data_IF_811385448177
#
_entry.id   IF_811385448177
#
_cell.length_a   1.000
_cell.length_b   1.000
_cell.length_c   1.000
_cell.angle_alpha   90.00
_cell.angle_beta   90.00
_cell.angle_gamma   90.00
#
_symmetry.space_group_name_H-M   'P 1'
#
loop_
_entity.id
_entity.type
_entity.pdbx_description
1 polymer ?
#
# COMPACT_ATOMS: atom_id res chain seq x y z
N UNK A 1 -17.40 -2.67 11.09
CA UNK A 1 -15.48 -2.12 11.89
C UNK A 1 -14.90 -1.55 10.67
N UNK A 2 -14.45 -0.06 10.77
CA UNK A 2 -14.06 0.68 9.26
C UNK A 2 -12.63 0.06 8.95
N UNK A 3 -11.98 0.29 8.28
CA UNK A 3 -10.42 0.50 7.98
C UNK A 3 -9.71 0.90 8.86
N UNK A 4 -9.99 2.04 9.78
CA UNK A 4 -8.86 2.21 11.06
C UNK A 4 -9.49 0.96 12.16
N UNK A 5 -10.33 0.69 12.24
CA UNK A 5 -10.51 -0.37 13.48
C UNK A 5 -10.10 -1.75 13.19
N UNK A 6 -9.72 -2.44 11.80
CA UNK A 6 -8.97 -3.56 10.99
C UNK A 6 -7.34 -2.98 11.69
N UNK A 7 -7.05 -1.83 11.17
CA UNK A 7 -5.37 -1.12 10.75
C UNK A 7 -5.30 -1.33 12.70
N UNK A 8 -5.87 -0.65 13.28
CA UNK A 8 -6.00 -0.45 15.34
C UNK A 8 -5.33 -2.27 15.37
N UNK A 9 -6.51 -3.06 15.16
CA UNK A 9 -6.16 -4.66 15.36
C UNK A 9 -5.58 -5.03 14.79
N UNK A 10 -4.79 -4.65 13.98
CA UNK A 10 -3.58 -5.44 13.45
C UNK A 10 -2.27 -4.96 13.86
N UNK A 11 -1.89 -3.64 14.61
CA UNK A 11 -1.31 -2.67 14.74
C UNK A 11 -0.99 -3.32 16.33
N UNK A 12 -1.92 -3.15 16.95
CA UNK A 12 -2.44 -3.68 18.20
C UNK A 12 -1.51 -5.25 18.61
N UNK A 13 -2.17 -6.16 17.53
CA UNK A 13 -1.86 -7.40 17.82
C UNK A 13 -0.88 -7.79 17.24
N UNK A 14 0.14 -6.52 16.13
CA UNK A 14 1.36 -7.18 16.08
C UNK A 14 2.39 -7.19 16.86
N UNK A 15 2.05 -5.74 17.76
CA UNK A 15 3.23 -5.20 18.59
C UNK A 15 3.40 -6.50 19.49
N UNK A 16 2.13 -7.02 20.32
CA UNK A 16 1.60 -7.04 21.00
C UNK A 16 2.16 -9.19 21.29
N UNK A 17 1.66 -9.68 19.92
CA UNK A 17 2.10 -10.97 19.81
C UNK A 17 3.50 -11.57 19.80
N UNK A 18 3.66 -12.54 20.27
CA UNK A 18 4.66 -13.25 20.03
C UNK A 18 5.14 -13.17 18.65
N UNK A 19 6.74 -13.53 18.61
CA UNK A 19 7.18 -13.24 17.25
C UNK A 19 6.46 -14.20 16.56
N UNK A 20 6.04 -14.40 15.69
CA UNK A 20 5.07 -14.96 14.81
C UNK A 20 6.65 -16.33 14.43
N UNK A 21 6.17 -17.69 14.07
CA UNK A 21 7.36 -18.36 14.14
C UNK A 21 7.82 -17.96 12.64
N UNK A 22 10.11 -17.82 13.48
CA UNK A 22 10.43 -17.48 12.13
C UNK A 22 11.13 -19.09 11.43
N UNK A 23 11.05 -18.85 9.92
CA UNK A 23 11.34 -19.82 9.10
C UNK A 23 12.82 -20.39 10.18
N UNK A 24 12.44 -21.21 10.84
CA UNK A 24 13.90 -21.97 11.53
C UNK A 24 14.40 -22.81 9.99
N UNK A 25 15.29 -22.50 9.45
CA UNK A 25 16.20 -23.14 8.77
C UNK A 25 16.66 -24.10 9.79
N UNK A 26 16.62 -25.60 9.70
CA UNK A 26 17.45 -26.49 10.68
C UNK A 26 18.73 -26.57 9.95
N UNK A 27 19.57 -26.39 10.92
CA UNK A 27 21.10 -26.24 10.86
C UNK A 27 21.24 -27.93 10.40
N UNK A 28 22.48 -27.85 9.64
CA UNK A 28 23.06 -29.13 9.02
C UNK A 28 24.06 -29.81 10.20
N UNK A 29 22.90 -30.79 10.37
CA UNK A 29 23.40 -32.17 11.55
C UNK A 29 22.32 -32.29 12.91
N UNK A 30 20.98 -31.44 12.62
CA UNK A 30 20.37 -31.61 13.78
C UNK A 30 19.46 -33.03 14.36
N UNK A 31 19.92 -33.22 15.03
CA UNK A 31 19.04 -35.13 15.83
C UNK A 31 17.73 -35.05 15.86
N UNK A 32 16.93 -36.07 15.43
CA UNK A 32 15.64 -36.46 15.80
C UNK A 32 14.87 -36.31 16.71
N UNK A 33 15.61 -35.40 17.79
CA UNK A 33 15.11 -35.20 19.11
C UNK A 33 15.23 -33.17 19.21
N UNK A 34 15.87 -32.74 18.23
CA UNK A 34 15.26 -31.37 18.34
C UNK A 34 14.56 -30.54 17.20
N UNK A 35 13.57 -32.05 16.57
CA UNK A 35 12.67 -31.42 15.98
C UNK A 35 10.98 -31.34 16.55
N UNK A 36 11.23 -31.19 17.66
CA UNK A 36 9.70 -31.08 18.70
C UNK A 36 9.46 -29.72 18.70
N UNK A 37 9.50 -28.38 17.93
CA UNK A 37 9.03 -27.75 17.04
C UNK A 37 8.57 -28.01 16.32
N UNK A 38 7.59 -27.38 16.47
CA UNK A 38 6.61 -27.55 14.60
C UNK A 38 7.13 -26.63 13.92
N UNK A 39 8.31 -27.22 13.21
CA UNK A 39 8.93 -26.35 11.92
C UNK A 39 7.51 -26.13 11.41
N UNK A 40 7.40 -25.12 10.24
CA UNK A 40 6.31 -25.15 9.31
C UNK A 40 6.92 -26.02 8.12
N UNK A 41 6.19 -27.49 8.02
CA UNK A 41 6.56 -28.39 7.70
C UNK A 41 5.61 -28.28 6.29
N UNK A 42 4.23 -27.66 5.98
CA UNK A 42 3.38 -27.48 4.93
C UNK A 42 3.47 -26.20 4.33
N UNK A 43 2.87 -26.39 3.27
CA UNK A 43 2.66 -24.72 2.53
C UNK A 43 1.71 -23.96 3.15
N UNK A 44 0.33 -24.82 3.78
CA UNK A 44 -0.68 -24.57 3.99
C UNK A 44 -0.53 -23.62 5.30
N UNK A 45 0.76 -24.07 6.25
CA UNK A 45 1.17 -23.14 7.53
C UNK A 45 1.89 -21.87 7.28
N UNK A 46 2.11 -21.87 6.17
CA UNK A 46 3.25 -20.84 5.45
C UNK A 46 2.51 -19.80 4.97
N UNK A 47 1.21 -20.08 4.53
CA UNK A 47 0.18 -19.11 4.11
C UNK A 47 -0.44 -18.28 5.37
N UNK A 48 -0.86 -19.60 6.09
CA UNK A 48 -1.68 -19.08 7.89
C UNK A 48 -0.90 -18.07 7.90
N UNK A 49 0.62 -18.48 8.48
CA UNK A 49 1.29 -17.58 8.85
C UNK A 49 1.68 -15.70 8.12
N UNK A 50 1.36 -16.01 7.15
CA UNK A 50 1.46 -14.72 6.16
C UNK A 50 0.35 -14.23 5.98
N UNK A 51 -0.98 -14.71 6.81
CA UNK A 51 -1.85 -14.07 6.71
C UNK A 51 -2.44 -12.17 6.66
N UNK A 52 -1.24 -11.72 8.27
CA UNK A 52 -1.01 -10.68 8.79
C UNK A 52 -0.61 -9.48 7.46
N UNK A 53 0.29 -10.45 6.69
CA UNK A 53 1.27 -9.13 6.28
C UNK A 53 0.01 -9.21 4.85
N UNK A 54 -0.90 -10.20 4.41
CA UNK A 54 -1.18 -10.21 3.11
C UNK A 54 -2.33 -9.13 3.17
N UNK A 55 -3.09 -8.78 4.59
CA UNK A 55 -3.84 -7.80 4.75
C UNK A 55 -3.34 -6.52 4.62
N UNK A 56 -2.09 -5.88 4.85
CA UNK A 56 -1.39 -5.27 4.45
C UNK A 56 -1.21 -5.22 3.08
N UNK A 57 -1.16 -5.68 2.43
CA UNK A 57 -1.09 -5.77 0.45
C UNK A 57 -2.46 -5.45 0.67
N UNK A 58 -3.66 -6.02 0.84
CA UNK A 58 -4.94 -5.75 0.30
C UNK A 58 -4.96 -4.52 1.14
N UNK A 59 -4.28 -3.84 1.90
CA UNK A 59 -4.71 -2.28 2.25
C UNK A 59 -4.06 -1.65 1.33
N UNK A 60 -2.63 -1.82 1.11
CA UNK A 60 -2.19 -1.00 -0.09
C UNK A 60 -2.36 -0.99 -1.34
N UNK A 61 -3.00 -2.08 -1.57
CA UNK A 61 -4.00 -2.28 -3.04
C UNK A 61 -5.24 -1.69 -2.86
N UNK A 62 -5.85 -1.26 -2.21
CA UNK A 62 -7.23 -0.79 -1.50
C UNK A 62 -6.80 0.29 -1.75
N UNK A 63 -5.49 0.95 -1.01
CA UNK A 63 -5.28 2.50 -1.10
C UNK A 63 -4.54 3.21 -2.25
N UNK A 64 -3.85 2.44 -3.03
CA UNK A 64 -3.48 2.40 -4.30
C UNK A 64 -5.22 3.00 -5.37
N UNK A 65 -6.00 1.88 -5.46
CA UNK A 65 -6.66 2.36 -5.93
C UNK A 65 -7.87 3.68 -5.84
N UNK A 66 -8.01 4.04 -4.29
CA UNK A 66 -8.09 5.10 -3.44
C UNK A 66 -7.29 6.52 -4.34
N UNK A 67 -6.26 6.10 -4.87
CA UNK A 67 -4.95 7.41 -5.40
C UNK A 67 -5.87 7.52 -6.79
N UNK A 68 -5.53 6.15 -7.31
CA UNK A 68 -6.06 6.36 -8.49
C UNK A 68 -7.15 6.96 -9.01
N UNK A 69 -8.59 6.87 -7.89
CA UNK A 69 -9.83 7.00 -8.36
C UNK A 69 -9.89 8.33 -7.99
N UNK A 70 -8.81 9.23 -7.50
CA UNK A 70 -8.93 10.63 -6.63
C UNK A 70 -8.13 11.57 -7.85
N UNK A 71 -7.31 10.80 -8.64
CA UNK A 71 -6.47 11.26 -10.33
C UNK A 71 -7.91 11.44 -11.19
N UNK A 72 -8.39 10.09 -11.60
CA UNK A 72 -9.29 10.59 -12.41
C UNK A 72 -10.41 11.50 -12.03
N UNK A 73 -10.60 11.56 -10.51
CA UNK A 73 -11.57 12.39 -10.53
C UNK A 73 -11.14 14.09 -10.12
N UNK A 74 -9.44 14.53 -10.10
CA UNK A 74 -9.28 15.55 -10.40
C UNK A 74 -9.33 16.04 -11.91
N UNK A 75 -8.48 15.01 -12.78
CA UNK A 75 -8.67 15.07 -14.68
C UNK A 75 -9.70 15.68 -15.11
N UNK A 76 -11.13 15.05 -14.40
CA UNK A 76 -11.99 15.32 -14.69
C UNK A 76 -12.83 16.94 -14.53
N UNK A 77 -12.33 17.21 -13.09
CA UNK A 77 -13.19 18.57 -12.52
C UNK A 77 -12.02 19.18 -13.31
N UNK A 78 -10.97 19.13 -13.59
CA UNK A 78 -10.32 19.93 -14.33
C UNK A 78 -10.55 20.38 -15.97
N UNK A 79 -10.98 19.25 -16.52
CA UNK A 79 -11.75 19.34 -17.43
C UNK A 79 -12.76 19.91 -17.70
N UNK A 80 -13.73 19.72 -16.70
CA UNK A 80 -15.04 20.37 -16.51
C UNK A 80 -14.66 22.23 -16.73
N UNK A 81 -13.58 21.78 -15.51
CA UNK A 81 -13.36 23.94 -15.34
C UNK A 81 -12.89 24.75 -16.57
N UNK A 82 -11.83 24.09 -17.52
CA UNK A 82 -11.43 24.20 -18.49
C UNK A 82 -12.19 24.56 -19.75
N UNK A 83 -13.56 23.22 -20.00
CA UNK A 83 -14.59 23.91 -20.55
C UNK A 83 -15.22 25.13 -20.37
N UNK A 84 -15.74 25.19 -19.43
CA UNK A 84 -16.28 26.29 -18.91
C UNK A 84 -15.50 27.58 -19.43
N UNK A 85 -14.41 27.70 -18.93
CA UNK A 85 -13.18 28.59 -19.24
C UNK A 85 -13.11 29.35 -20.65
N UNK A 86 -13.52 27.93 -21.41
CA UNK A 86 -12.98 28.36 -22.98
C UNK A 86 -14.16 28.58 -23.60
N UNK A 87 -15.62 28.22 -22.99
CA UNK A 87 -16.67 28.63 -23.47
C UNK A 87 -16.86 30.08 -23.37
N UNK A 88 -16.50 30.65 -21.69
CA UNK A 88 -16.53 31.78 -21.97
C UNK A 88 -15.96 32.93 -22.59
N UNK A 89 -15.01 32.01 -22.72
CA UNK A 89 -13.71 33.04 -23.69
C UNK A 89 -13.81 32.83 -25.12
N UNK A 90 -15.06 31.98 -25.58
CA UNK A 90 -14.97 31.86 -27.12
C UNK A 90 -13.66 30.67 -27.84
N UNK A 91 -13.22 30.33 -26.93
CA UNK A 91 -11.97 29.13 -27.26
C UNK A 91 -12.51 27.91 -27.47
N UNK A 92 -11.98 26.74 -28.60
CA UNK A 92 -12.24 25.82 -28.91
C UNK A 92 -12.51 24.98 -27.35
N UNK A 93 -13.12 24.06 -27.28
CA UNK A 93 -12.98 23.38 -25.73
C UNK A 93 -11.71 22.37 -25.58
N UNK A 94 -10.86 22.28 -24.75
CA UNK A 94 -10.00 21.05 -24.69
C UNK A 94 -10.08 19.84 -24.45
N UNK A 95 -10.23 18.85 -24.92
CA UNK A 95 -9.75 17.78 -25.37
C UNK A 95 -9.54 16.50 -24.46
N UNK A 96 -10.39 16.26 -23.44
CA UNK A 96 -9.53 15.39 -22.60
C UNK A 96 -8.23 14.41 -22.42
N UNK A 97 -7.48 14.23 -23.42
CA UNK A 97 -6.54 14.09 -23.71
C UNK A 97 -5.49 15.02 -23.39
N UNK A 98 -6.10 16.09 -24.28
CA UNK A 98 -5.11 17.52 -23.93
C UNK A 98 -4.80 17.91 -21.93
N UNK A 99 -5.87 17.85 -22.00
CA UNK A 99 -5.96 18.16 -19.52
C UNK A 99 -5.16 17.29 -19.37
N UNK A 100 -5.22 15.52 -19.94
CA UNK A 100 -4.36 14.59 -19.09
C UNK A 100 -3.21 14.34 -19.33
N UNK A 101 -2.89 14.90 -20.43
CA UNK A 101 -1.58 14.78 -20.78
C UNK A 101 -0.71 16.39 -21.19
N UNK A 102 -1.43 17.48 -21.55
CA UNK A 102 -0.71 18.65 -22.08
C UNK A 102 -1.34 19.66 -20.96
N UNK A 103 -1.33 19.49 -20.01
CA UNK A 103 -1.88 20.56 -18.92
C UNK A 103 -1.19 20.85 -17.52
N UNK A 104 -0.27 21.23 -17.46
CA UNK A 104 0.36 21.40 -15.60
C UNK A 104 -0.52 21.91 -15.14
N UNK A 105 -1.72 21.96 -15.31
CA UNK A 105 -3.03 22.61 -14.10
C UNK A 105 -2.07 21.83 -12.66
N UNK A 106 -2.39 22.96 -11.75
CA UNK A 106 -1.84 22.48 -10.11
C UNK A 106 -2.65 21.41 -9.74
N UNK A 107 -4.00 21.01 -9.66
CA UNK A 107 -5.18 20.41 -9.28
C UNK A 107 -5.30 18.82 -10.04
N UNK A 108 -4.40 19.23 -11.23
CA UNK A 108 -3.85 17.39 -11.48
C UNK A 108 -2.91 17.15 -10.83
N UNK A 109 -1.56 17.94 -11.14
CA UNK A 109 -0.22 17.62 -10.55
C UNK A 109 -0.27 16.26 -9.23
N UNK A 110 -0.80 17.42 -7.97
CA UNK A 110 -0.98 16.88 -6.80
C UNK A 110 -0.94 15.28 -7.17
N UNK A 111 -2.35 14.70 -7.90
CA UNK A 111 -2.62 13.68 -8.12
C UNK A 111 -1.58 12.69 -8.55
N UNK A 112 -1.55 13.09 -10.05
CA UNK A 112 -0.82 12.55 -10.64
C UNK A 112 1.05 12.16 -9.86
N UNK A 113 1.33 13.08 -8.58
CA UNK A 113 3.28 13.04 -8.17
C UNK A 113 2.29 12.20 -6.72
N UNK A 114 1.25 11.93 -6.08
CA UNK A 114 0.84 11.23 -5.32
C UNK A 114 0.78 9.56 -5.83
N UNK A 115 0.48 9.41 -6.80
CA UNK A 115 0.28 8.26 -7.29
C UNK A 115 1.41 7.72 -7.85
N UNK A 116 2.24 8.40 -8.74
CA UNK A 116 3.60 8.18 -9.27
C UNK A 116 4.74 7.98 -8.17
N UNK A 117 4.97 8.63 -7.18
CA UNK A 117 5.68 8.17 -5.89
C UNK A 117 5.07 7.36 -5.53
N UNK A 118 3.68 6.35 -4.86
CA UNK A 118 3.44 5.77 -4.51
C UNK A 118 4.02 4.30 -5.35
N UNK A 119 3.71 4.69 -6.42
CA UNK A 119 3.95 3.21 -7.47
C UNK A 119 5.46 3.11 -7.42
N UNK A 120 6.46 3.88 -7.48
CA UNK A 120 7.86 4.13 -7.57
C UNK A 120 8.50 3.41 -5.92
N UNK A 121 7.87 3.75 -4.98
CA UNK A 121 8.26 3.17 -3.67
C UNK A 121 7.20 1.45 -3.29
N UNK A 122 6.05 1.07 -4.40
CA UNK A 122 5.15 0.09 -4.17
C UNK A 122 5.97 -1.53 -4.08
N UNK A 123 6.72 -1.37 -5.27
CA UNK A 123 7.65 -2.70 -5.65
C UNK A 123 8.33 -2.49 -4.56
N UNK A 124 9.20 -1.98 -3.48
CA UNK A 124 10.93 -1.86 -2.64
C UNK A 124 9.54 -2.14 -1.41
N UNK A 125 8.25 -1.65 -1.14
CA UNK A 125 8.13 -2.00 -0.15
C UNK A 125 7.25 -3.51 -0.50
N UNK A 126 6.62 -4.13 -1.00
CA UNK A 126 6.52 -5.13 -1.23
C UNK A 126 7.37 -6.33 -1.00
N UNK A 127 8.67 -5.91 -1.49
CA UNK A 127 10.08 -6.85 -1.20
C UNK A 127 10.20 -6.61 0.28
N UNK A 128 10.66 -5.63 0.91
CA UNK A 128 11.00 -5.74 2.15
C UNK A 128 9.96 -6.40 3.22
N UNK A 129 8.50 -6.05 3.04
CA UNK A 129 7.69 -6.33 3.74
C UNK A 129 7.19 -8.19 3.78
N UNK A 130 7.70 -8.59 3.01
CA UNK A 130 7.86 -10.15 2.94
C UNK A 130 9.24 -10.77 3.06
N UNK A 131 10.06 -10.08 2.72
CA UNK A 131 11.37 -10.04 2.99
C UNK A 131 11.62 -10.68 4.95
N UNK A 132 10.93 -9.49 5.22
CA UNK A 132 10.79 -9.30 6.98
C UNK A 132 10.27 -10.10 7.54
N UNK A 133 8.39 -10.45 6.56
CA UNK A 133 7.54 -11.68 7.06
C UNK A 133 7.98 -12.77 7.35
N UNK A 134 9.07 -13.19 6.54
CA UNK A 134 9.18 -14.52 6.42
C UNK A 134 10.93 -14.61 7.19
N UNK A 135 11.74 -14.15 6.70
CA UNK A 135 12.85 -13.96 8.11
C UNK A 135 12.84 -13.55 9.71
N UNK A 136 12.03 -12.79 9.70
CA UNK A 136 11.87 -12.20 10.63
C UNK A 136 10.88 -12.29 11.85
N UNK A 137 9.75 -11.88 11.25
CA UNK A 137 7.96 -12.15 11.82
C UNK A 137 7.12 -11.49 10.71
N UNK A 138 6.42 -12.10 10.39
CA UNK A 138 4.87 -11.85 10.02
C UNK A 138 3.96 -10.71 10.73
N UNK A 139 4.22 -10.40 11.99
CA UNK A 139 3.18 -10.33 12.72
C UNK A 139 3.73 -8.84 12.75
N UNK A 140 4.60 -8.79 12.72
CA UNK A 140 5.77 -7.38 12.97
C UNK A 140 5.95 -6.43 11.48
N UNK A 141 5.97 -7.24 10.50
CA UNK A 141 6.19 -7.23 8.79
C UNK A 141 4.68 -6.61 8.47
N UNK A 142 3.56 -6.65 9.57
CA UNK A 142 2.37 -5.92 9.32
C UNK A 142 2.06 -5.02 10.14
N UNK A 143 2.45 -4.77 11.13
CA UNK A 143 2.57 -3.73 11.65
C UNK A 143 3.27 -2.64 11.52
N UNK A 144 5.05 -2.86 11.12
CA UNK A 144 5.30 -1.91 10.25
C UNK A 144 5.15 -1.51 8.70
N UNK A 145 4.18 -2.38 7.87
CA UNK A 145 3.14 -2.31 6.97
C UNK A 145 2.44 -1.23 7.22
N UNK A 146 1.30 -1.12 7.95
CA UNK A 146 0.15 -0.23 7.93
C UNK A 146 0.89 0.83 8.81
N UNK A 147 2.23 0.91 9.32
CA UNK A 147 2.53 2.46 9.80
C UNK A 147 3.10 2.89 8.78
N UNK A 148 3.72 2.16 7.55
CA UNK A 148 4.25 2.75 6.24
C UNK A 148 3.01 3.61 5.48
N UNK A 149 1.88 2.40 5.66
CA UNK A 149 0.62 3.23 4.86
C UNK A 149 -0.12 4.14 4.90
N UNK A 150 0.04 4.06 6.60
CA UNK A 150 -0.49 5.74 7.58
C UNK A 150 0.03 6.63 6.94
N UNK A 151 1.43 6.35 6.89
CA UNK A 151 2.24 7.84 6.90
C UNK A 151 2.14 8.37 5.16
N UNK A 152 2.23 6.73 4.70
CA UNK A 152 1.79 7.49 2.69
C UNK A 152 0.59 7.93 2.71
N UNK A 153 -0.38 7.88 3.61
CA UNK A 153 -1.80 8.55 3.57
C UNK A 153 -1.43 9.92 3.80
N UNK A 154 -0.87 10.14 4.79
CA UNK A 154 -0.29 11.55 5.17
C UNK A 154 0.21 12.43 4.16
N UNK A 155 1.19 11.81 3.67
CA UNK A 155 1.99 12.26 2.78
C UNK A 155 1.20 12.94 1.38
N UNK A 156 -0.18 11.78 0.73
CA UNK A 156 -0.49 12.39 -0.24
C UNK A 156 -1.87 13.14 0.70
N UNK A 157 -2.02 13.26 1.23
CA UNK A 157 -2.90 14.16 1.74
C UNK A 157 -2.33 15.90 2.45
N UNK A 158 -1.24 16.07 2.50
CA UNK A 158 -0.45 16.99 2.74
C UNK A 158 0.23 17.51 1.67
N UNK A 159 0.78 16.98 0.99
CA UNK A 159 0.84 17.58 -0.72
C UNK A 159 -0.15 18.44 -1.68
N UNK A 160 -1.32 17.77 -1.38
CA UNK A 160 -2.74 18.49 -2.03
C UNK A 160 -2.87 19.69 -1.57
N UNK A 161 -2.29 20.75 -0.20
CA UNK A 161 -2.53 21.41 0.19
C UNK A 161 -1.71 22.73 -0.37
#
# INVERSE_FOLDING_TARGET
AGFFGTAYAAVSRGFCAPPGPAIKFAPLGTTKAQLAQPALQTCGDVFRALVPTLFVVAGAISFLYGLLFLQARAGYTTTMQLKETARKKGEKPPTLLGVKYLSKELGTLWADRSVGNFLEQFVPFLVSLFAYALFVSANRASALGWIWLFFRGLYSLLFGK
#
